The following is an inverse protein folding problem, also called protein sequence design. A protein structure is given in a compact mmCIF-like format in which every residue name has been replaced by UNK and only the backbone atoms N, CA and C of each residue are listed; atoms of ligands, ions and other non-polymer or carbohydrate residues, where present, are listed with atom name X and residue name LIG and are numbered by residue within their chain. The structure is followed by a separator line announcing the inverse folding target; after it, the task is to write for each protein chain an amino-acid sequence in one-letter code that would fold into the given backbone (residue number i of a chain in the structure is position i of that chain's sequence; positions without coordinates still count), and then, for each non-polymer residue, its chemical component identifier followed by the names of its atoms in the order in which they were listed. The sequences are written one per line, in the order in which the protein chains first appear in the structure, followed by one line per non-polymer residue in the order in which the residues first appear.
data_IF_871282551940
#
_entry.id   IF_871282551940
#
_cell.length_a   1.000
_cell.length_b   1.000
_cell.length_c   1.000
_cell.angle_alpha   90.00
_cell.angle_beta   90.00
_cell.angle_gamma   90.00
#
_symmetry.space_group_name_H-M   'P 1'
#
loop_
_entity.id
_entity.type
_entity.pdbx_description
1 polymer ?
#
# COMPACT_ATOMS: atom_id res chain seq x y z
N UNK A 1 0.08 -13.29 -30.63
CA UNK A 1 1.37 -12.60 -31.20
C UNK A 1 1.76 -12.23 -30.10
N UNK A 2 3.02 -11.34 -30.60
CA UNK A 2 4.15 -10.78 -29.37
C UNK A 2 3.75 -9.81 -29.60
N UNK A 3 4.09 -8.98 -28.14
CA UNK A 3 3.24 -7.81 -28.00
C UNK A 3 3.81 -6.80 -28.95
N UNK A 4 3.84 -5.48 -29.22
CA UNK A 4 4.77 -4.16 -29.65
C UNK A 4 4.72 -2.93 -29.39
N UNK A 5 5.44 -2.33 -29.03
CA UNK A 5 5.78 -0.99 -28.08
C UNK A 5 6.97 -0.34 -29.09
N UNK A 6 6.39 0.40 -29.09
CA UNK A 6 6.66 2.08 -30.16
C UNK A 6 6.90 3.16 -29.19
N UNK A 7 8.19 3.91 -29.21
CA UNK A 7 8.55 4.82 -28.51
C UNK A 7 9.16 5.84 -29.37
N UNK A 8 9.03 7.20 -29.35
CA UNK A 8 9.41 7.96 -29.94
C UNK A 8 10.69 9.21 -28.93
N UNK A 9 11.37 9.44 -29.45
CA UNK A 9 12.61 10.32 -28.45
C UNK A 9 12.78 11.45 -28.92
N UNK A 10 12.13 12.02 -29.61
CA UNK A 10 12.17 13.92 -30.05
C UNK A 10 13.76 14.38 -30.53
N UNK A 11 14.65 13.48 -30.80
CA UNK A 11 15.94 13.35 -31.42
C UNK A 11 16.07 14.31 -31.99
N UNK A 12 17.04 14.87 -32.40
CA UNK A 12 17.58 16.03 -33.13
C UNK A 12 16.96 17.49 -33.19
N UNK A 13 16.00 17.79 -32.14
CA UNK A 13 15.15 18.88 -31.77
C UNK A 13 13.89 18.64 -32.34
N UNK A 14 13.12 17.34 -32.99
CA UNK A 14 11.91 17.48 -33.69
C UNK A 14 11.05 17.13 -32.41
N UNK A 15 9.73 17.28 -32.51
CA UNK A 15 8.90 17.15 -31.49
C UNK A 15 8.47 16.00 -30.95
N UNK A 16 8.77 14.81 -31.82
CA UNK A 16 8.41 13.69 -31.78
C UNK A 16 7.35 13.10 -31.21
N UNK A 17 6.17 13.86 -31.76
CA UNK A 17 4.96 13.31 -31.77
C UNK A 17 4.65 12.06 -32.38
N UNK A 18 3.79 11.42 -32.22
CA UNK A 18 3.36 9.79 -32.50
C UNK A 18 1.79 10.43 -32.62
N UNK A 19 1.62 10.02 -34.44
CA UNK A 19 0.25 9.88 -35.19
C UNK A 19 -0.33 8.85 -35.48
N UNK A 20 -1.28 8.18 -35.24
CA UNK A 20 -1.98 6.99 -35.63
C UNK A 20 -2.63 7.27 -36.65
N UNK A 21 -2.77 7.04 -38.12
CA UNK A 21 -3.25 7.81 -39.31
C UNK A 21 -4.12 6.51 -40.08
N UNK A 22 -3.88 5.11 -39.22
CA UNK A 22 -4.67 4.40 -40.27
C UNK A 22 -5.02 3.32 -39.03
N UNK A 23 -5.92 2.42 -39.69
CA UNK A 23 -7.06 1.17 -38.77
C UNK A 23 -5.73 0.53 -38.27
N UNK A 24 -5.67 0.53 -36.67
CA UNK A 24 -5.01 -0.74 -36.35
C UNK A 24 -6.20 -1.67 -35.29
N UNK A 25 -5.98 -3.35 -36.00
CA UNK A 25 -6.94 -4.13 -35.35
C UNK A 25 -6.25 -5.33 -35.41
N UNK A 26 -6.45 -6.48 -34.32
CA UNK A 26 -5.46 -7.55 -34.13
C UNK A 26 -6.61 -8.38 -33.23
N UNK A 27 -6.74 -9.43 -33.08
CA UNK A 27 -7.57 -10.49 -32.35
C UNK A 27 -6.15 -11.56 -31.48
N UNK A 28 -6.28 -11.80 -30.18
CA UNK A 28 -5.51 -12.40 -28.90
C UNK A 28 -5.18 -11.46 -28.29
N UNK A 29 -4.21 -12.10 -27.34
CA UNK A 29 -3.66 -11.16 -26.19
C UNK A 29 -2.43 -10.88 -25.83
N UNK A 30 -1.70 -10.45 -27.41
CA UNK A 30 -0.65 -9.34 -28.00
C UNK A 30 -0.98 -7.74 -27.14
N UNK A 31 -0.11 -6.92 -26.41
CA UNK A 31 -0.33 -5.64 -25.81
C UNK A 31 0.30 -4.83 -27.20
N UNK A 32 -0.47 -3.98 -27.06
CA UNK A 32 0.21 -2.73 -28.05
C UNK A 32 0.54 -1.00 -27.10
N UNK A 33 1.95 -0.60 -27.42
CA UNK A 33 2.33 0.64 -26.41
C UNK A 33 2.92 1.36 -27.95
N UNK A 34 1.88 2.84 -27.35
CA UNK A 34 2.68 3.95 -28.62
C UNK A 34 3.27 4.86 -27.53
N UNK A 35 4.23 5.03 -27.89
CA UNK A 35 5.11 6.37 -26.65
C UNK A 35 5.40 7.34 -27.39
N UNK A 36 5.10 8.28 -26.82
CA UNK A 36 5.51 9.61 -27.72
C UNK A 36 6.58 10.49 -26.56
N UNK A 37 7.28 11.24 -27.20
CA UNK A 37 8.22 11.77 -26.70
C UNK A 37 6.76 13.12 -26.04
N UNK A 38 6.90 13.56 -26.94
CA UNK A 38 5.87 15.03 -26.57
C UNK A 38 4.34 14.57 -26.83
N UNK A 39 3.56 14.19 -27.89
CA UNK A 39 1.87 13.89 -28.08
C UNK A 39 1.69 12.44 -28.55
N UNK A 40 1.05 12.07 -28.19
CA UNK A 40 0.04 10.72 -28.71
C UNK A 40 -0.92 11.02 -29.67
N UNK A 41 -1.42 10.96 -30.63
CA UNK A 41 -2.62 11.47 -31.50
C UNK A 41 -3.26 10.39 -32.14
N UNK A 42 -4.43 9.79 -32.20
CA UNK A 42 -5.57 9.39 -33.17
C UNK A 42 -6.78 10.18 -33.94
N UNK A 43 -6.06 9.63 -35.36
CA UNK A 43 -6.72 10.65 -36.37
C UNK A 43 -7.82 10.48 -36.84
N UNK A 44 -8.67 11.47 -37.08
CA UNK A 44 -10.31 11.42 -37.40
C UNK A 44 -10.62 10.14 -38.30
N UNK A 45 -11.61 9.66 -38.25
CA UNK A 45 -12.01 8.43 -39.03
C UNK A 45 -10.69 7.03 -38.59
N UNK A 46 -10.33 7.21 -37.84
CA UNK A 46 -9.44 6.05 -37.55
C UNK A 46 -9.70 5.12 -36.26
N UNK A 47 -9.64 3.59 -36.26
CA UNK A 47 -10.00 2.83 -34.76
C UNK A 47 -9.34 2.21 -35.20
N UNK A 48 -8.41 2.55 -33.56
CA UNK A 48 -8.07 1.05 -33.29
C UNK A 48 -8.57 0.24 -32.30
N UNK A 49 -8.20 -1.53 -32.54
CA UNK A 49 -9.14 -1.77 -31.81
C UNK A 49 -8.58 -3.61 -31.49
N UNK A 50 -8.94 -4.16 -30.28
CA UNK A 50 -8.51 -5.47 -29.91
C UNK A 50 -9.74 -5.96 -29.60
N UNK A 51 -10.42 -7.47 -30.10
CA UNK A 51 -10.83 -8.79 -29.79
C UNK A 51 -10.62 -10.03 -29.41
N UNK A 52 -9.33 -9.81 -28.59
CA UNK A 52 -9.10 -10.79 -27.46
C UNK A 52 -8.79 -9.94 -26.27
N UNK A 53 -7.66 -10.38 -25.84
CA UNK A 53 -7.22 -10.04 -24.43
C UNK A 53 -5.81 -9.27 -24.07
N UNK A 54 -5.56 -8.54 -25.68
CA UNK A 54 -4.36 -6.89 -26.00
C UNK A 54 -5.09 -6.13 -24.74
N UNK A 55 -3.87 -5.45 -24.06
CA UNK A 55 -3.68 -4.16 -23.64
C UNK A 55 -3.47 -3.28 -24.92
N UNK A 56 -4.14 -1.66 -24.64
CA UNK A 56 -3.27 -0.66 -25.22
C UNK A 56 -3.26 0.39 -24.51
N UNK A 57 -1.79 0.92 -24.89
CA UNK A 57 -1.05 2.47 -23.81
C UNK A 57 -0.93 2.91 -25.00
N UNK A 58 -1.44 3.75 -24.81
CA UNK A 58 -1.09 5.55 -25.62
C UNK A 58 -0.49 6.35 -24.81
N UNK A 59 0.78 6.41 -24.41
CA UNK A 59 1.66 7.27 -23.68
C UNK A 59 2.23 8.49 -24.12
N UNK A 60 1.48 9.96 -23.65
CA UNK A 60 2.73 11.33 -23.98
C UNK A 60 3.83 11.04 -22.86
N UNK A 61 4.66 12.04 -22.91
CA UNK A 61 5.60 12.52 -22.16
C UNK A 61 6.19 11.00 -21.78
N UNK A 62 7.13 9.87 -23.06
CA UNK A 62 7.73 8.55 -22.98
C UNK A 62 8.27 8.97 -22.19
N UNK A 63 9.41 10.14 -21.94
CA UNK A 63 10.60 10.28 -21.10
C UNK A 63 10.17 10.68 -19.37
N UNK A 64 8.72 11.22 -19.08
CA UNK A 64 8.90 11.84 -17.42
C UNK A 64 9.62 13.22 -17.72
N UNK A 65 9.23 14.12 -18.53
CA UNK A 65 10.20 15.52 -18.01
C UNK A 65 9.10 16.60 -18.30
N UNK A 66 7.85 15.98 -17.80
CA UNK A 66 6.90 16.85 -18.15
C UNK A 66 6.51 18.17 -18.72
N UNK A 67 6.53 17.95 -20.44
CA UNK A 67 7.05 18.76 -21.79
C UNK A 67 5.47 19.37 -22.66
N UNK A 68 4.34 19.20 -21.43
CA UNK A 68 3.08 19.30 -22.11
C UNK A 68 2.41 18.00 -22.72
N UNK A 69 2.86 17.24 -22.71
CA UNK A 69 2.44 16.02 -23.31
C UNK A 69 1.36 15.93 -23.68
N UNK A 70 0.32 15.38 -24.49
CA UNK A 70 -0.97 15.42 -24.44
C UNK A 70 -1.32 13.90 -25.41
N UNK A 71 -2.57 13.51 -24.94
CA UNK A 71 -3.11 12.52 -25.63
C UNK A 71 -4.42 12.89 -26.39
N UNK A 72 -4.90 12.68 -27.81
CA UNK A 72 -5.68 13.65 -28.04
C UNK A 72 -6.31 12.48 -29.54
N UNK A 73 -7.03 11.39 -28.87
CA UNK A 73 -8.31 11.01 -29.89
C UNK A 73 -9.28 11.56 -30.56
N UNK A 74 -8.80 11.42 -31.68
CA UNK A 74 -10.48 12.49 -32.45
C UNK A 74 -10.47 11.18 -33.69
N UNK A 75 -10.43 9.64 -33.31
CA UNK A 75 -11.25 8.28 -34.33
C UNK A 75 -11.97 7.82 -32.69
N UNK A 76 -11.60 6.35 -33.02
CA UNK A 76 -12.20 5.46 -31.82
C UNK A 76 -11.46 4.45 -31.32
N UNK A 77 -11.37 4.38 -30.04
CA UNK A 77 -10.45 3.77 -29.28
C UNK A 77 -11.90 2.49 -28.92
N UNK A 78 -11.69 1.01 -29.39
CA UNK A 78 -12.41 -0.35 -29.24
C UNK A 78 -12.18 -1.15 -28.55
N UNK A 79 -12.43 -1.48 -27.33
CA UNK A 79 -12.44 -2.84 -26.60
C UNK A 79 -13.52 -3.13 -26.21
N UNK A 80 -15.05 -2.87 -27.00
CA UNK A 80 -15.98 -3.66 -26.27
C UNK A 80 -15.77 -5.02 -26.86
N UNK A 81 -14.94 -5.78 -27.68
CA UNK A 81 -15.28 -7.25 -27.81
C UNK A 81 -13.63 -7.56 -27.21
N UNK A 82 -12.84 -7.01 -26.26
CA UNK A 82 -11.72 -7.25 -25.53
C UNK A 82 -12.09 -7.50 -24.34
N UNK A 83 -11.02 -8.50 -23.56
CA UNK A 83 -10.88 -8.46 -22.31
C UNK A 83 -9.67 -7.62 -21.92
N UNK A 84 -9.11 -7.12 -22.33
CA UNK A 84 -8.08 -6.79 -22.10
C UNK A 84 -8.38 -4.97 -21.97
N UNK A 85 -7.26 -4.23 -21.42
CA UNK A 85 -7.44 -2.71 -20.58
C UNK A 85 -6.90 -1.87 -21.65
N UNK A 86 -6.99 -0.52 -21.53
CA UNK A 86 -6.70 0.55 -22.23
C UNK A 86 -6.32 1.84 -21.45
N UNK A 87 -5.11 2.19 -21.29
CA UNK A 87 -4.41 3.15 -20.46
C UNK A 87 -4.38 4.41 -21.55
N UNK A 88 -4.72 5.60 -21.09
CA UNK A 88 -4.39 6.78 -22.03
C UNK A 88 -3.68 8.12 -21.29
N UNK A 89 -2.48 8.07 -21.57
CA UNK A 89 -1.27 8.65 -20.13
C UNK A 89 -0.81 9.77 -21.00
N UNK A 90 -1.61 11.08 -19.97
CA UNK A 90 -1.03 12.33 -20.39
C UNK A 90 -0.79 13.39 -19.58
N UNK A 91 0.52 14.28 -19.49
CA UNK A 91 0.63 14.70 -18.14
C UNK A 91 -0.39 15.69 -17.74
N UNK A 92 -0.14 15.88 -16.60
CA UNK A 92 -0.79 17.29 -15.99
C UNK A 92 -1.31 18.28 -16.08
N UNK A 93 0.11 19.18 -17.29
CA UNK A 93 -0.07 20.36 -17.55
C UNK A 93 -0.42 20.20 -19.43
N UNK A 94 -0.71 19.12 -19.62
CA UNK A 94 -1.00 18.64 -21.08
C UNK A 94 -2.54 18.47 -20.93
N UNK A 95 -2.95 17.97 -22.36
CA UNK A 95 -4.42 17.68 -22.52
C UNK A 95 -4.92 16.48 -23.03
N UNK A 96 -5.95 16.22 -22.59
CA UNK A 96 -6.84 14.85 -23.04
C UNK A 96 -8.10 15.00 -23.45
N UNK A 97 -8.11 14.43 -25.14
CA UNK A 97 -9.55 14.58 -25.82
C UNK A 97 -9.96 12.72 -26.01
N UNK A 98 -10.89 12.86 -25.44
CA UNK A 98 -11.27 10.96 -25.27
C UNK A 98 -11.48 10.68 -26.62
N UNK A 99 -12.00 11.41 -27.62
CA UNK A 99 -12.89 10.76 -28.99
C UNK A 99 -13.87 10.36 -29.10
N UNK A 100 -14.00 8.68 -29.54
CA UNK A 100 -15.37 8.32 -28.94
C UNK A 100 -14.17 6.96 -28.74
N UNK A 101 -14.67 6.21 -27.26
CA UNK A 101 -14.63 5.00 -26.57
C UNK A 101 -15.30 4.31 -26.57
N UNK A 102 -14.98 2.69 -26.69
CA UNK A 102 -15.70 1.99 -26.44
C UNK A 102 -15.91 0.56 -25.84
N UNK A 103 -16.52 0.28 -24.44
CA UNK A 103 -15.55 -0.78 -23.82
C UNK A 103 -16.60 -1.65 -23.81
N UNK A 104 -16.08 -2.78 -23.21
CA UNK A 104 -16.70 -4.24 -22.97
C UNK A 104 -18.19 -4.32 -21.67
N UNK A 105 -19.21 -4.35 -22.01
CA UNK A 105 -20.17 -3.96 -21.07
C UNK A 105 -20.21 -4.98 -19.99
N UNK A 106 -19.40 -6.36 -20.59
CA UNK A 106 -19.57 -7.46 -19.77
C UNK A 106 -17.68 -7.53 -19.18
N UNK A 107 -17.03 -6.61 -19.39
CA UNK A 107 -15.36 -6.48 -18.66
C UNK A 107 -16.22 -6.06 -17.07
N UNK A 108 -14.97 -6.86 -16.02
CA UNK A 108 -14.85 -6.70 -14.71
C UNK A 108 -13.62 -6.74 -14.77
N UNK A 109 -12.91 -5.56 -13.58
CA UNK A 109 -11.71 -5.54 -13.15
C UNK A 109 -11.32 -7.30 -13.09
N UNK A 110 -10.21 -7.43 -13.19
CA UNK A 110 -9.02 -8.66 -12.41
C UNK A 110 -9.30 -8.60 -11.41
N UNK A 111 -9.08 -10.04 -10.78
CA UNK A 111 -9.04 -10.36 -9.11
C UNK A 111 -7.86 -9.31 -8.86
N UNK A 112 -7.64 -8.17 -7.21
CA UNK A 112 -6.72 -7.44 -7.29
C UNK A 112 -6.62 -6.46 -7.68
N UNK A 113 -6.40 -6.36 -8.85
CA UNK A 113 -5.82 -5.45 -9.94
C UNK A 113 -6.19 -4.24 -9.67
N UNK A 114 -7.04 -3.38 -8.37
CA UNK A 114 -7.56 -2.33 -8.38
C UNK A 114 -7.78 -1.48 -9.53
N UNK A 115 -8.11 -2.07 -10.67
CA UNK A 115 -8.67 -1.32 -11.77
C UNK A 115 -10.37 -0.65 -11.52
N UNK A 116 -10.48 0.30 -11.59
CA UNK A 116 -12.03 1.00 -11.79
C UNK A 116 -12.75 0.86 -13.23
N UNK A 117 -11.92 1.01 -14.04
CA UNK A 117 -12.85 1.04 -15.83
C UNK A 117 -11.86 -0.26 -16.71
N UNK A 118 -12.28 -0.33 -17.68
CA UNK A 118 -11.27 -0.93 -18.55
C UNK A 118 -10.64 -0.24 -19.29
N UNK A 119 -10.92 1.17 -19.45
CA UNK A 119 -10.29 2.03 -20.34
C UNK A 119 -10.51 3.56 -19.45
N UNK A 120 -9.10 3.95 -19.12
CA UNK A 120 -8.69 5.07 -18.31
C UNK A 120 -7.59 6.05 -18.87
N UNK A 121 -8.17 7.42 -18.73
CA UNK A 121 -6.67 8.11 -18.94
C UNK A 121 -6.59 8.39 -17.78
N UNK A 122 -5.28 8.51 -17.61
CA UNK A 122 -4.37 9.07 -16.52
C UNK A 122 -3.26 10.52 -16.77
N UNK A 123 -3.83 10.97 -15.76
CA UNK A 123 -2.42 12.20 -15.89
C UNK A 123 -1.12 11.90 -15.30
N UNK A 124 -0.37 11.88 -15.97
CA UNK A 124 1.36 11.34 -15.32
C UNK A 124 1.16 12.69 -14.28
N UNK A 125 1.84 12.14 -13.11
CA UNK A 125 2.84 12.16 -11.90
C UNK A 125 4.44 12.18 -12.64
N UNK A 126 5.42 13.19 -12.68
CA UNK A 126 6.12 13.11 -13.02
C UNK A 126 7.28 13.99 -11.90
N UNK A 127 6.99 14.95 -10.91
CA UNK A 127 7.25 15.88 -10.23
C UNK A 127 6.61 15.54 -9.00
N UNK A 128 7.90 16.03 -7.93
CA UNK A 128 7.03 16.51 -6.37
C UNK A 128 5.91 17.32 -6.42
N UNK A 129 5.99 18.54 -7.57
CA UNK A 129 5.06 19.70 -8.19
C UNK A 129 3.52 19.14 -8.47
N UNK A 130 3.56 17.58 -9.38
CA UNK A 130 2.87 17.08 -9.72
C UNK A 130 1.98 16.20 -8.90
N UNK A 131 2.48 15.72 -7.85
CA UNK A 131 2.40 14.91 -6.78
C UNK A 131 1.41 15.73 -5.74
N UNK A 132 2.05 17.07 -5.57
CA UNK A 132 1.28 18.16 -4.79
C UNK A 132 -0.22 18.53 -5.10
N UNK A 133 0.12 18.67 -6.77
CA UNK A 133 -0.96 19.10 -7.77
C UNK A 133 -2.14 18.39 -7.66
N UNK A 134 -1.86 16.81 -7.03
CA UNK A 134 -3.37 15.61 -6.77
C UNK A 134 -4.32 16.48 -6.04
N UNK A 135 -3.83 17.51 -5.22
CA UNK A 135 -4.61 18.09 -3.89
C UNK A 135 -5.80 18.83 -4.88
N UNK A 136 -5.54 19.32 -5.94
CA UNK A 136 -6.72 20.32 -6.76
C UNK A 136 -7.61 19.62 -7.12
N UNK A 137 -7.46 18.12 -7.67
CA UNK A 137 -8.88 17.15 -8.14
C UNK A 137 -8.32 15.81 -7.65
N UNK A 138 -8.89 15.57 -6.22
CA UNK A 138 -8.83 14.44 -5.62
C UNK A 138 -9.84 13.31 -6.03
N UNK A 139 -10.20 13.49 -7.35
CA UNK A 139 -11.38 12.30 -7.65
C UNK A 139 -10.76 12.40 -8.71
N UNK A 140 -9.49 12.69 -9.59
CA UNK A 140 -8.68 12.38 -10.64
C UNK A 140 -8.37 11.11 -10.77
N UNK A 141 -7.56 10.77 -11.94
CA UNK A 141 -7.10 9.42 -12.14
C UNK A 141 -5.46 9.59 -12.46
N UNK A 142 -4.97 9.34 -11.68
CA UNK A 142 -3.16 9.59 -11.55
C UNK A 142 -2.75 8.07 -11.99
N UNK A 143 -1.36 8.54 -12.64
CA UNK A 143 -0.12 7.28 -12.54
C UNK A 143 1.18 8.04 -12.69
N UNK A 144 1.85 7.63 -12.15
CA UNK A 144 3.45 7.47 -11.96
C UNK A 144 3.98 7.19 -13.19
N UNK A 145 4.84 8.74 -14.22
CA UNK A 145 5.45 8.49 -14.88
C UNK A 145 6.65 7.93 -14.83
N UNK A 146 7.45 8.29 -13.82
CA UNK A 146 8.75 7.86 -13.61
C UNK A 146 8.91 7.60 -11.90
N UNK A 147 9.87 7.68 -11.22
CA UNK A 147 10.14 7.77 -10.41
C UNK A 147 10.36 9.04 -9.44
N UNK A 148 9.84 9.34 -8.30
CA UNK A 148 9.85 10.67 -8.05
C UNK A 148 10.41 10.35 -6.37
N UNK A 149 11.90 11.54 -6.51
CA UNK A 149 12.70 11.64 -5.72
C UNK A 149 12.06 12.77 -4.90
N UNK A 150 11.14 12.75 -3.43
CA UNK A 150 10.60 13.63 -2.64
C UNK A 150 11.80 14.01 -1.35
N UNK A 151 12.82 13.93 -1.73
CA UNK A 151 13.98 14.89 -0.46
C UNK A 151 13.25 15.79 -0.21
N UNK A 152 13.20 16.95 -0.93
CA UNK A 152 12.83 18.12 -0.92
C UNK A 152 11.97 18.45 0.36
N UNK A 153 11.22 17.28 0.60
CA UNK A 153 9.78 17.32 1.68
C UNK A 153 10.46 17.19 2.89
N UNK A 154 11.87 16.26 3.11
CA UNK A 154 12.91 16.15 4.14
C UNK A 154 13.22 17.42 5.10
N UNK A 155 12.73 17.41 6.49
CA UNK A 155 12.91 18.15 7.23
C UNK A 155 14.15 18.34 7.76
N UNK A 156 15.31 19.46 7.97
CA UNK A 156 16.47 19.09 8.67
C UNK A 156 15.94 20.10 9.76
N UNK A 157 16.83 20.39 10.96
CA UNK A 157 16.76 21.03 12.21
C UNK A 157 17.21 22.29 11.56
N UNK A 158 17.31 22.92 10.54
CA UNK A 158 17.89 24.37 9.93
C UNK A 158 17.07 24.90 8.78
N UNK A 159 16.13 23.97 8.48
CA UNK A 159 15.61 24.46 6.97
C UNK A 159 13.86 24.69 7.41
N UNK A 160 13.67 25.96 6.84
CA UNK A 160 12.44 26.39 7.10
C UNK A 160 11.73 26.71 5.55
N UNK A 161 12.64 25.87 4.87
CA UNK A 161 12.61 26.03 3.45
C UNK A 161 12.07 25.00 2.73
N UNK A 162 12.15 23.55 3.27
CA UNK A 162 11.23 22.45 2.38
C UNK A 162 9.97 22.88 2.60
N UNK A 163 9.14 22.13 1.34
CA UNK A 163 8.10 22.36 0.97
C UNK A 163 7.25 21.84 1.52
N UNK A 164 6.43 22.28 2.58
CA UNK A 164 5.48 21.61 3.58
C UNK A 164 4.32 20.91 2.30
N UNK A 165 4.81 19.20 2.75
CA UNK A 165 3.65 18.35 1.91
C UNK A 165 2.32 18.52 2.66
N UNK A 166 2.00 18.60 2.07
CA UNK A 166 0.02 18.85 2.45
C UNK A 166 -0.41 17.20 1.89
N UNK A 167 -1.01 16.39 2.95
CA UNK A 167 -1.46 14.73 2.65
C UNK A 167 -2.37 15.48 1.49
N UNK A 168 -2.41 14.33 0.78
CA UNK A 168 -3.43 14.19 -0.24
C UNK A 168 -4.88 13.80 0.18
N UNK A 169 -5.93 14.65 0.16
CA UNK A 169 -7.28 14.51 0.78
C UNK A 169 -7.07 14.59 2.09
N UNK A 170 -8.34 14.68 3.03
CA UNK A 170 -8.57 14.95 4.33
C UNK A 170 -10.07 14.06 4.73
N UNK A 171 -10.59 14.16 6.12
CA UNK A 171 -11.34 13.60 6.62
C UNK A 171 -12.90 14.33 5.94
N UNK A 172 -13.03 15.79 5.48
CA UNK A 172 -13.55 16.69 5.04
C UNK A 172 -13.49 16.32 3.47
N UNK A 173 -12.58 16.28 2.59
CA UNK A 173 -12.23 15.99 1.27
C UNK A 173 -11.24 15.21 1.30
N UNK A 174 -11.97 13.63 1.34
CA UNK A 174 -11.03 12.60 1.01
C UNK A 174 -10.50 12.21 -0.66
N UNK A 175 -9.42 12.07 -0.59
CA UNK A 175 -9.02 11.22 -2.11
C UNK A 175 -9.91 9.98 -2.74
N UNK A 176 -11.17 10.38 -3.62
CA UNK A 176 -11.97 9.64 -4.59
C UNK A 176 -11.35 8.81 -5.46
N UNK A 177 -10.33 9.46 -5.86
CA UNK A 177 -9.80 9.41 -7.44
C UNK A 177 -8.76 7.67 -7.54
N UNK A 178 -8.21 7.93 -8.51
CA UNK A 178 -7.44 6.47 -8.61
C UNK A 178 -5.82 7.13 -8.86
N UNK A 179 -4.87 6.13 -7.90
CA UNK A 179 -3.48 6.44 -7.91
C UNK A 179 -2.86 5.08 -8.24
N UNK A 180 -1.91 5.14 -9.59
CA UNK A 180 -1.57 3.72 -9.88
C UNK A 180 0.08 3.88 -9.91
N UNK A 181 0.79 3.25 -9.12
CA UNK A 181 2.18 3.77 -9.39
C UNK A 181 2.91 2.83 -10.23
N UNK A 182 2.35 2.41 -11.13
CA UNK A 182 2.50 1.86 -12.12
C UNK A 182 4.07 0.86 -11.97
N UNK A 183 4.48 1.04 -10.98
CA UNK A 183 5.94 -0.09 -10.56
C UNK A 183 6.68 0.78 -10.70
N UNK A 184 6.48 2.14 -10.10
CA UNK A 184 7.02 3.09 -9.84
C UNK A 184 7.01 3.78 -8.44
N UNK A 185 8.22 4.20 -7.79
CA UNK A 185 8.58 4.63 -6.09
C UNK A 185 8.43 6.19 -5.94
N UNK A 186 8.19 6.33 -5.03
CA UNK A 186 8.18 7.90 -4.61
C UNK A 186 9.63 7.54 -3.50
N UNK A 187 10.48 7.99 -3.48
CA UNK A 187 11.72 8.21 -2.36
C UNK A 187 11.89 8.99 -1.54
N UNK A 188 12.52 8.73 -0.62
CA UNK A 188 12.38 9.73 0.26
C UNK A 188 11.63 10.57 1.22
N UNK A 189 9.88 10.36 0.97
CA UNK A 189 9.46 11.17 1.61
C UNK A 189 9.09 11.28 2.65
N UNK A 190 9.08 12.50 3.27
CA UNK A 190 8.39 13.10 4.84
C UNK A 190 7.31 13.85 4.78
N UNK A 191 7.21 14.26 5.73
CA UNK A 191 5.91 14.91 5.95
C UNK A 191 6.54 15.73 7.54
N UNK A 192 5.68 16.65 7.76
CA UNK A 192 5.70 17.67 9.07
C UNK A 192 4.55 16.98 9.67
N UNK A 193 4.64 17.21 11.18
CA UNK A 193 3.45 17.11 11.57
C UNK A 193 3.28 18.42 12.25
N UNK A 194 2.73 19.40 11.23
CA UNK A 194 2.16 20.72 11.46
C UNK A 194 0.75 20.16 12.49
N UNK A 195 0.90 21.62 13.01
CA UNK A 195 -0.18 21.49 14.24
C UNK A 195 -1.26 22.44 13.44
N UNK A 196 -2.36 21.84 12.86
CA UNK A 196 -3.62 22.26 13.18
C UNK A 196 -4.38 21.97 14.55
N UNK A 197 -5.33 23.52 14.50
CA UNK A 197 -6.26 23.18 16.17
C UNK A 197 -7.25 22.40 16.08
N UNK A 198 -8.18 21.98 14.93
CA UNK A 198 -9.16 21.30 14.74
C UNK A 198 -8.76 20.12 13.56
N UNK A 199 -10.00 19.04 14.59
CA UNK A 199 -10.15 17.73 13.80
C UNK A 199 -9.43 16.45 14.43
N UNK A 200 -10.34 15.62 13.81
CA UNK A 200 -9.35 13.97 13.61
C UNK A 200 -8.41 14.30 12.32
N UNK A 201 -6.82 13.88 12.58
CA UNK A 201 -5.83 14.33 11.81
C UNK A 201 -5.23 12.80 11.35
N UNK A 202 -4.98 13.00 9.83
CA UNK A 202 -4.16 11.91 9.53
C UNK A 202 -3.23 12.03 8.63
N UNK A 203 -2.08 11.55 9.00
CA UNK A 203 -0.85 12.42 8.27
C UNK A 203 -0.06 10.98 7.57
N UNK A 204 0.06 11.07 6.44
CA UNK A 204 0.59 10.09 5.37
C UNK A 204 0.90 11.01 4.17
N UNK A 205 1.65 10.07 2.70
CA UNK A 205 1.19 10.65 1.47
C UNK A 205 -0.23 10.96 1.20
N UNK A 206 -1.45 10.01 1.36
CA UNK A 206 -2.25 10.64 1.61
C UNK A 206 -3.15 10.90 2.87
N UNK A 207 -3.97 11.96 3.14
CA UNK A 207 -4.13 11.99 4.38
C UNK A 207 -5.44 11.57 5.17
N UNK A 208 -6.55 11.29 3.84
CA UNK A 208 -7.71 9.87 3.60
C UNK A 208 -7.67 9.88 2.17
N UNK A 209 -7.55 8.56 2.33
CA UNK A 209 -8.48 7.60 1.22
C UNK A 209 -9.76 7.52 1.60
N UNK A 210 -10.66 8.49 0.81
CA UNK A 210 -12.04 7.61 0.80
C UNK A 210 -12.49 6.19 0.39
N UNK A 211 -14.00 6.37 0.14
CA UNK A 211 -14.68 5.20 0.07
C UNK A 211 -14.40 4.74 -1.56
N UNK A 212 -14.28 5.34 -2.54
CA UNK A 212 -14.44 5.52 -3.88
C UNK A 212 -12.71 5.05 -4.09
N UNK A 213 -12.12 5.71 -3.36
CA UNK A 213 -10.48 5.83 -3.56
C UNK A 213 -9.38 4.58 -4.02
N UNK A 214 -9.01 4.53 -4.87
CA UNK A 214 -8.20 3.15 -5.22
C UNK A 214 -6.48 3.57 -5.37
N UNK A 215 -5.27 3.06 -4.62
CA UNK A 215 -4.21 3.15 -4.76
C UNK A 215 -3.86 1.99 -4.72
N UNK A 216 -2.92 1.93 -5.84
CA UNK A 216 -2.33 0.57 -6.10
C UNK A 216 -0.93 0.86 -7.33
N UNK A 217 -0.24 -0.52 -6.99
CA UNK A 217 1.26 -0.50 -6.91
C UNK A 217 1.93 0.62 -7.08
N UNK A 218 2.32 1.13 -5.82
CA UNK A 218 2.97 2.01 -5.73
C UNK A 218 4.34 1.98 -4.45
N UNK A 219 5.45 2.10 -4.41
CA UNK A 219 6.39 2.11 -2.92
C UNK A 219 6.52 3.66 -2.61
N UNK A 220 6.54 3.49 -1.69
CA UNK A 220 7.21 4.67 -1.01
C UNK A 220 8.25 4.42 0.19
N UNK A 221 9.45 4.86 -0.46
CA UNK A 221 10.41 3.87 -0.13
C UNK A 221 11.27 4.84 0.89
N UNK A 222 12.37 4.37 1.49
CA UNK A 222 13.61 5.35 2.57
C UNK A 222 12.79 6.69 3.18
N UNK A 223 11.59 6.33 3.60
CA UNK A 223 11.00 7.40 4.54
C UNK A 223 12.02 7.70 5.80
N UNK A 224 12.07 9.13 6.13
CA UNK A 224 12.52 9.09 7.66
C UNK A 224 11.58 10.53 7.63
N UNK A 225 10.81 10.28 8.37
CA UNK A 225 10.06 10.93 9.32
C UNK A 225 10.16 11.24 10.34
N UNK A 226 10.92 13.01 10.34
CA UNK A 226 11.94 13.61 11.57
C UNK A 226 10.74 13.61 12.70
N UNK A 227 10.69 13.48 13.76
CA UNK A 227 10.08 13.64 15.10
C UNK A 227 10.73 14.94 15.20
N UNK A 228 9.86 16.07 15.29
CA UNK A 228 10.29 17.67 15.83
C UNK A 228 10.33 17.24 17.15
N UNK A 229 10.78 17.86 17.92
CA UNK A 229 11.09 17.48 19.82
C UNK A 229 10.19 18.34 20.44
N UNK A 230 9.26 18.90 19.36
CA UNK A 230 8.09 20.05 19.98
C UNK A 230 7.00 18.93 20.84
N UNK A 231 7.37 19.50 21.95
CA UNK A 231 7.00 19.23 23.40
C UNK A 231 5.78 20.28 23.46
N UNK A 232 4.47 19.71 22.09
CA UNK A 232 2.94 20.06 22.69
C UNK A 232 2.24 19.35 22.72
N UNK A 233 1.97 19.14 23.50
CA UNK A 233 0.39 19.03 24.13
C UNK A 233 0.37 18.13 25.00
N UNK A 234 0.88 18.11 26.19
CA UNK A 234 -0.10 17.67 27.36
C UNK A 234 -1.62 18.01 27.04
N UNK A 235 -2.25 16.99 27.14
CA UNK A 235 -3.82 17.65 26.92
C UNK A 235 -4.89 18.03 26.08
N UNK A 236 -4.10 17.81 24.73
CA UNK A 236 -5.56 17.91 23.68
C UNK A 236 -6.30 16.47 23.23
N UNK A 237 -7.35 16.12 23.24
CA UNK A 237 -8.08 15.03 22.80
C UNK A 237 -7.88 15.09 21.55
N UNK A 238 -7.53 15.12 20.26
CA UNK A 238 -6.88 14.46 19.44
C UNK A 238 -6.43 13.52 18.62
N UNK A 239 -7.20 12.56 18.18
CA UNK A 239 -6.74 11.34 17.48
C UNK A 239 -6.33 11.57 16.36
N UNK A 240 -4.96 11.17 16.52
CA UNK A 240 -3.97 11.43 15.27
C UNK A 240 -4.02 10.05 14.34
N UNK A 241 -3.67 9.95 13.20
CA UNK A 241 -2.91 8.64 12.91
C UNK A 241 -2.67 8.83 11.75
N UNK A 242 -1.33 8.28 12.12
CA UNK A 242 -0.01 7.96 11.11
C UNK A 242 0.31 6.75 10.21
N UNK A 243 0.23 6.62 9.21
CA UNK A 243 0.65 5.88 8.00
C UNK A 243 1.97 6.22 7.11
N UNK A 244 2.85 5.73 6.34
CA UNK A 244 3.27 6.30 5.50
C UNK A 244 3.11 6.29 4.03
N UNK A 245 1.88 5.79 3.62
CA UNK A 245 1.03 5.81 2.60
C UNK A 245 -0.43 6.42 2.59
N UNK A 246 -0.99 5.96 4.03
CA UNK A 246 -1.93 6.78 4.47
C UNK A 246 -2.26 6.85 6.15
N UNK A 247 -2.53 8.28 6.36
CA UNK A 247 -3.40 8.63 8.10
C UNK A 247 -4.17 7.35 7.82
N UNK A 248 -5.37 7.85 7.23
CA UNK A 248 -6.69 6.93 7.11
C UNK A 248 -7.36 6.31 5.70
N UNK A 249 -6.98 4.98 5.83
CA UNK A 249 -7.79 4.24 4.04
C UNK A 249 -9.42 3.93 4.22
N UNK A 250 -10.13 4.28 3.90
CA UNK A 250 -11.35 4.00 3.77
C UNK A 250 -11.89 3.30 2.35
N UNK A 251 -11.10 3.43 1.39
CA UNK A 251 -10.65 2.67 0.36
C UNK A 251 -10.08 1.36 -0.24
N UNK A 252 -9.44 1.12 -1.45
CA UNK A 252 -8.83 -0.03 -1.61
C UNK A 252 -7.31 0.79 -1.28
N UNK A 253 -6.14 0.13 -1.06
CA UNK A 253 -5.00 0.07 -1.35
C UNK A 253 -4.77 -1.61 -1.71
N UNK A 254 -3.72 -1.52 -2.77
CA UNK A 254 -3.61 -2.76 -3.40
C UNK A 254 -1.63 -2.76 -3.96
N UNK A 255 -1.05 -3.89 -3.74
CA UNK A 255 0.21 -4.00 -4.13
C UNK A 255 0.91 -2.33 -3.88
N UNK A 256 0.73 -2.15 -2.74
CA UNK A 256 1.65 -1.04 -2.56
C UNK A 256 2.25 -1.26 -1.30
N UNK A 257 3.51 -0.76 -1.19
CA UNK A 257 4.86 -1.00 0.17
C UNK A 257 5.16 0.26 0.20
N UNK A 258 5.84 0.03 1.56
CA UNK A 258 6.68 0.94 2.26
C UNK A 258 8.33 0.52 2.83
N UNK A 259 9.00 1.25 2.98
CA UNK A 259 10.01 1.17 3.47
C UNK A 259 10.77 2.75 4.21
N UNK A 260 11.38 2.29 5.52
CA UNK A 260 12.32 3.85 6.04
C UNK A 260 11.72 3.57 7.44
N UNK A 261 11.44 4.71 7.81
CA UNK A 261 11.09 4.79 9.34
C UNK A 261 9.39 5.65 9.62
N UNK A 262 8.84 5.17 10.92
CA UNK A 262 8.13 5.99 11.34
C UNK A 262 7.51 5.58 12.71
N UNK A 263 7.98 7.22 13.14
CA UNK A 263 7.64 7.14 14.79
C UNK A 263 6.20 8.27 14.94
N UNK A 264 5.99 8.64 16.19
CA UNK A 264 4.82 9.58 16.34
C UNK A 264 5.65 9.54 17.96
N UNK A 265 5.65 10.85 18.29
CA UNK A 265 6.04 11.11 19.86
C UNK A 265 4.95 11.49 20.68
N UNK A 266 4.67 11.09 21.76
CA UNK A 266 3.35 11.69 22.86
C UNK A 266 2.00 11.77 22.76
N UNK A 267 1.68 10.53 21.74
CA UNK A 267 0.13 10.37 21.90
C UNK A 267 0.32 8.57 22.08
N UNK A 268 -0.71 8.65 22.99
CA UNK A 268 -0.59 7.29 23.95
C UNK A 268 -2.32 7.23 23.23
N UNK A 269 -2.21 5.84 22.54
CA UNK A 269 -2.87 5.39 21.85
C UNK A 269 -3.23 6.41 20.74
N UNK A 270 -2.32 6.79 19.91
CA UNK A 270 -2.30 6.71 18.15
C UNK A 270 -2.36 5.97 17.29
N UNK A 271 -3.20 5.46 16.48
CA UNK A 271 -2.89 4.32 15.38
C UNK A 271 -1.15 4.49 14.57
N UNK A 272 -0.40 4.19 14.61
CA UNK A 272 0.62 3.94 14.17
C UNK A 272 1.17 3.11 13.53
N UNK A 273 0.92 2.94 11.98
CA UNK A 273 1.18 2.23 11.07
C UNK A 273 2.28 2.15 9.72
N UNK A 274 3.24 1.38 9.41
CA UNK A 274 4.40 1.06 8.28
C UNK A 274 3.65 1.50 6.86
N UNK A 275 2.86 1.26 6.76
CA UNK A 275 1.91 1.53 5.63
C UNK A 275 0.56 2.46 5.81
N UNK A 276 -0.30 1.98 6.54
CA UNK A 276 -1.55 2.94 7.12
C UNK A 276 -2.04 2.96 8.44
N UNK A 277 -2.10 4.23 8.98
CA UNK A 277 -2.49 4.69 9.94
C UNK A 277 -3.51 3.97 10.89
N UNK A 278 -4.66 4.30 9.88
CA UNK A 278 -5.85 3.45 10.34
C UNK A 278 -6.33 2.71 9.26
N UNK A 279 -7.03 1.86 9.22
CA UNK A 279 -7.81 1.02 8.17
C UNK A 279 -8.64 1.11 8.38
N UNK A 280 -10.20 1.43 7.98
CA UNK A 280 -11.51 1.27 7.54
C UNK A 280 -12.11 0.70 6.35
N UNK A 281 -11.20 0.30 5.26
CA UNK A 281 -11.64 -0.33 3.93
C UNK A 281 -10.70 -1.45 3.69
N UNK A 282 -10.19 -1.75 2.72
CA UNK A 282 -9.54 -3.14 2.42
C UNK A 282 -8.13 -2.71 1.79
N UNK A 283 -7.24 -3.45 2.58
CA UNK A 283 -5.53 -3.06 2.22
C UNK A 283 -5.43 -4.83 1.46
N UNK A 284 -5.19 -4.93 0.42
CA UNK A 284 -4.86 -6.25 -0.07
C UNK A 284 -3.07 -6.14 -1.06
N UNK A 285 -3.12 -7.61 -0.59
CA UNK A 285 -1.36 -7.62 -1.35
C UNK A 285 -0.59 -6.47 -0.99
N UNK A 286 -0.44 -6.30 -0.19
CA UNK A 286 0.73 -4.89 0.70
C UNK A 286 1.43 -5.19 1.44
N UNK A 287 2.69 -4.44 1.55
CA UNK A 287 3.89 -5.02 2.29
C UNK A 287 4.62 -3.12 2.95
N UNK A 288 4.95 -3.93 3.78
CA UNK A 288 5.96 -2.96 4.81
C UNK A 288 7.51 -3.55 5.41
N UNK A 289 8.26 -3.06 4.76
CA UNK A 289 9.18 -3.01 5.60
C UNK A 289 10.03 -2.31 6.74
N UNK A 290 9.14 -0.80 7.03
CA UNK A 290 9.54 0.45 7.55
C UNK A 290 9.67 -0.28 9.60
N UNK A 291 10.55 0.43 9.90
CA UNK A 291 10.79 0.60 11.11
C UNK A 291 9.33 1.40 12.16
N UNK A 292 8.54 1.58 13.25
CA UNK A 292 7.80 1.34 13.38
C UNK A 292 8.01 1.91 15.08
N UNK A 293 8.00 3.28 15.33
CA UNK A 293 8.74 3.80 16.44
C UNK A 293 7.63 3.94 17.80
N UNK A 294 8.06 4.34 18.86
CA UNK A 294 7.69 5.35 20.14
C UNK A 294 6.47 5.42 20.56
N UNK A 295 5.53 5.72 20.56
CA UNK A 295 4.05 6.11 21.12
C UNK A 295 2.59 5.64 20.39
N UNK A 296 1.85 4.66 21.30
CA UNK A 296 0.51 4.49 20.45
C UNK A 296 0.36 3.13 20.27
N UNK A 297 -0.69 2.97 19.09
CA UNK A 297 -0.98 1.68 19.07
C UNK A 297 -0.28 1.50 17.39
N UNK A 298 1.08 0.90 17.53
CA UNK A 298 2.08 0.63 16.50
C UNK A 298 1.62 -0.78 15.90
N UNK A 299 1.60 -0.77 14.73
CA UNK A 299 1.65 -1.92 13.54
C UNK A 299 2.17 -1.90 12.59
N UNK A 300 3.09 -2.79 12.60
CA UNK A 300 4.22 -2.77 11.22
C UNK A 300 3.50 -2.55 10.58
N UNK A 301 2.63 -3.25 9.62
CA UNK A 301 1.31 -2.51 8.21
C UNK A 301 -0.06 -1.67 8.98
N UNK A 302 -0.05 -1.70 9.70
CA UNK A 302 -1.64 -0.74 10.24
C UNK A 302 -1.45 -1.04 11.41
N UNK A 303 -1.40 0.57 12.05
CA UNK A 303 -1.77 0.69 13.33
C UNK A 303 -3.20 0.01 14.25
N UNK A 304 -4.23 0.61 13.52
CA UNK A 304 -5.72 0.18 13.55
C UNK A 304 -6.70 -0.38 12.70
N UNK A 305 -6.72 -1.79 12.93
CA UNK A 305 -7.78 -2.13 11.52
C UNK A 305 -9.20 -2.34 12.35
N UNK A 306 -10.32 -1.58 11.36
CA UNK A 306 -11.42 -1.54 11.23
C UNK A 306 -12.32 -2.27 10.39
N UNK A 307 -11.26 -2.23 8.87
CA UNK A 307 -11.94 -3.01 7.80
C UNK A 307 -11.02 -4.54 7.54
N UNK A 308 -10.78 -4.48 6.35
CA UNK A 308 -10.15 -6.14 5.70
C UNK A 308 -8.73 -5.91 5.53
N UNK A 309 -7.98 -6.54 5.99
CA UNK A 309 -6.73 -6.97 5.53
C UNK A 309 -6.54 -7.96 4.78
N UNK A 310 -5.71 -8.29 3.87
CA UNK A 310 -5.93 -9.57 3.27
C UNK A 310 -4.60 -9.77 2.33
N UNK A 311 -3.86 -11.24 2.73
CA UNK A 311 -2.97 -11.30 1.44
C UNK A 311 -1.74 -10.69 1.73
N UNK A 312 -1.41 -9.59 2.88
CA UNK A 312 -0.63 -8.79 3.49
C UNK A 312 0.41 -9.08 4.09
N UNK A 313 1.42 -8.11 4.64
CA UNK A 313 2.60 -8.80 5.56
C UNK A 313 3.42 -7.37 6.06
N UNK A 314 4.35 -7.44 6.83
CA UNK A 314 5.09 -6.79 7.24
C UNK A 314 6.57 -7.75 7.93
N UNK A 315 7.65 -7.21 7.94
CA UNK A 315 8.64 -7.28 7.91
C UNK A 315 9.77 -6.38 8.82
N UNK A 316 9.46 -5.18 8.42
CA UNK A 316 10.11 -3.83 9.43
C UNK A 316 9.73 -4.37 11.31
N UNK A 317 10.71 -3.55 12.03
CA UNK A 317 10.64 -3.35 13.30
C UNK A 317 9.86 -2.52 13.90
N UNK A 318 9.06 -3.16 14.72
CA UNK A 318 8.05 -2.48 16.03
C UNK A 318 8.81 -2.39 17.37
N UNK A 319 9.26 -1.19 17.58
CA UNK A 319 9.88 -0.53 19.05
C UNK A 319 8.79 0.17 19.62
N UNK A 320 8.66 0.07 20.32
CA UNK A 320 7.78 1.32 21.23
C UNK A 320 7.95 1.41 22.60
N UNK A 321 8.06 2.58 23.19
CA UNK A 321 8.19 3.21 24.43
C UNK A 321 7.00 2.54 25.36
N UNK A 322 7.17 3.96 26.50
CA UNK A 322 6.05 3.54 27.72
C UNK A 322 4.63 3.09 27.53
N UNK A 323 4.12 4.09 26.38
CA UNK A 323 2.78 3.63 26.21
C UNK A 323 2.47 3.36 25.14
N UNK A 324 3.58 2.42 24.30
CA UNK A 324 2.89 1.71 23.15
C UNK A 324 2.24 0.36 23.15
N UNK A 325 1.92 -0.05 22.15
CA UNK A 325 1.11 -1.16 21.49
C UNK A 325 1.41 -1.79 20.58
N UNK A 326 2.80 -2.37 20.86
CA UNK A 326 3.23 -2.87 19.38
C UNK A 326 2.78 -4.61 19.05
N UNK A 327 2.39 -4.34 17.70
CA UNK A 327 1.93 -5.42 17.03
C UNK A 327 3.02 -5.85 15.64
N UNK A 328 3.24 -6.68 15.67
CA UNK A 328 3.76 -7.28 14.27
C UNK A 328 3.46 -6.82 13.07
N UNK A 329 2.18 -7.05 12.85
CA UNK A 329 1.17 -6.73 11.77
C UNK A 329 0.49 -5.40 11.87
N UNK A 330 -0.18 -5.15 12.88
CA UNK A 330 -1.37 -4.68 13.20
C UNK A 330 -1.05 -4.21 14.70
N UNK A 331 -1.45 -3.10 15.17
CA UNK A 331 -1.33 -2.37 16.70
C UNK A 331 -2.87 -2.94 17.23
N UNK A 332 -3.51 -2.37 16.93
CA UNK A 332 -5.15 -2.87 17.68
C UNK A 332 -6.12 -3.54 15.77
N UNK A 333 -6.54 -4.88 16.48
CA UNK A 333 -7.86 -5.22 15.25
C UNK A 333 -8.77 -5.04 15.68
N UNK A 334 -9.83 -4.36 15.27
CA UNK A 334 -11.77 -5.23 15.32
C UNK A 334 -12.40 -5.09 14.02
N UNK A 335 -11.68 -5.42 12.92
CA UNK A 335 -11.61 -6.16 11.98
C UNK A 335 -11.32 -7.48 11.55
N UNK A 336 -11.35 -7.73 10.15
CA UNK A 336 -10.28 -9.19 9.98
C UNK A 336 -8.80 -8.65 9.01
N UNK A 337 -8.39 -9.63 9.33
CA UNK A 337 -6.74 -9.98 9.06
C UNK A 337 -7.09 -11.60 8.79
N UNK A 338 -6.79 -11.91 7.17
CA UNK A 338 -6.92 -13.18 6.63
C UNK A 338 -5.66 -13.30 5.82
N UNK A 339 -4.96 -14.53 6.07
CA UNK A 339 -3.77 -15.02 4.64
C UNK A 339 -2.64 -14.12 5.37
N UNK A 340 -2.19 -13.55 6.81
CA UNK A 340 -1.40 -12.52 6.34
C UNK A 340 -0.50 -12.65 7.49
N UNK A 341 0.79 -12.25 7.65
CA UNK A 341 1.84 -12.44 8.11
C UNK A 341 2.41 -11.51 8.49
N UNK A 342 3.52 -11.49 9.73
CA UNK A 342 4.53 -10.67 10.36
C UNK A 342 5.86 -11.55 10.95
N UNK A 343 6.86 -10.89 10.29
CA UNK A 343 8.11 -11.34 10.69
C UNK A 343 9.44 -10.70 11.41
N UNK A 344 9.19 -9.13 11.81
CA UNK A 344 9.60 -7.65 12.10
C UNK A 344 9.54 -8.52 13.34
N UNK A 345 10.83 -7.61 14.50
CA UNK A 345 11.16 -7.72 15.46
C UNK A 345 9.98 -6.88 16.29
N UNK A 346 9.51 -7.30 17.60
CA UNK A 346 8.24 -6.49 18.21
C UNK A 346 9.14 -6.52 19.47
N UNK A 347 8.49 -4.95 20.17
CA UNK A 347 9.46 -4.31 21.24
C UNK A 347 8.29 -3.68 22.12
N UNK A 348 7.80 -4.14 23.04
CA UNK A 348 7.12 -3.19 24.01
C UNK A 348 7.83 -3.30 25.18
N UNK A 349 7.25 -2.18 26.01
CA UNK A 349 7.97 -2.45 27.66
C UNK A 349 6.93 -4.08 28.61
N UNK A 350 6.06 -3.56 28.41
CA UNK A 350 5.39 -4.04 29.40
C UNK A 350 4.31 -5.15 28.53
N UNK A 351 4.05 -5.29 27.38
CA UNK A 351 3.34 -5.65 26.77
C UNK A 351 3.14 -5.93 24.70
N UNK A 352 3.60 -7.50 24.11
CA UNK A 352 3.33 -6.68 22.40
C UNK A 352 3.15 -8.16 21.90
N UNK A 353 2.72 -8.20 21.12
CA UNK A 353 1.93 -8.93 20.24
C UNK A 353 2.80 -9.69 19.09
N UNK A 354 2.98 -10.94 18.50
CA UNK A 354 3.75 -11.13 17.31
C UNK A 354 3.26 -10.67 16.18
N UNK A 355 1.38 -10.79 16.26
CA UNK A 355 0.70 -10.22 14.87
C UNK A 355 0.07 -9.60 14.99
N UNK A 356 -0.27 -9.23 16.33
CA UNK A 356 -1.03 -8.34 16.78
C UNK A 356 -1.34 -7.76 18.50
N UNK A 357 -1.36 -6.39 18.98
CA UNK A 357 -1.13 -6.22 20.17
C UNK A 357 -2.32 -6.49 20.75
N UNK A 358 -3.75 -6.07 20.07
CA UNK A 358 -4.80 -6.00 20.46
C UNK A 358 -5.65 -6.95 19.52
N UNK A 359 -6.59 -7.52 19.97
CA UNK A 359 -7.82 -8.19 19.21
C UNK A 359 -9.00 -8.50 19.59
N UNK A 360 -9.72 -7.56 19.00
CA UNK A 360 -11.70 -7.66 19.21
C UNK A 360 -12.23 -7.91 17.75
N UNK A 361 -11.70 -8.12 16.89
CA UNK A 361 -11.94 -8.79 15.51
C UNK A 361 -11.71 -10.35 15.53
N UNK A 362 -11.56 -10.68 13.95
CA UNK A 362 -11.10 -11.77 13.24
C UNK A 362 -10.08 -12.03 12.73
N UNK A 363 -9.09 -12.69 13.00
CA UNK A 363 -7.39 -13.48 12.62
C UNK A 363 -8.23 -14.84 12.23
N UNK A 364 -7.34 -14.49 11.29
CA UNK A 364 -7.52 -16.55 10.17
C UNK A 364 -6.75 -16.40 8.99
N UNK A 365 -6.30 -17.75 9.15
CA UNK A 365 -5.08 -18.07 8.49
C UNK A 365 -3.80 -17.26 8.08
N UNK A 366 -3.26 -17.11 9.45
CA UNK A 366 -2.07 -15.57 9.62
C UNK A 366 -1.13 -16.52 10.67
N UNK A 367 -0.17 -16.02 10.33
CA UNK A 367 1.40 -16.13 11.02
C UNK A 367 2.28 -15.30 11.69
N UNK A 368 3.11 -15.57 12.86
CA UNK A 368 4.16 -14.69 13.30
C UNK A 368 5.01 -15.41 13.41
N UNK A 369 6.14 -15.05 13.55
CA UNK A 369 7.51 -15.39 13.48
C UNK A 369 8.66 -14.29 14.03
N UNK A 370 8.36 -13.18 13.99
CA UNK A 370 9.22 -12.34 14.30
C UNK A 370 9.62 -12.24 16.26
N UNK A 371 11.04 -12.01 16.29
CA UNK A 371 11.26 -12.22 18.33
C UNK A 371 10.21 -11.16 18.79
N UNK A 372 9.77 -11.47 20.04
CA UNK A 372 9.18 -10.83 20.58
C UNK A 372 9.47 -11.01 22.23
N UNK A 373 10.43 -10.67 22.36
CA UNK A 373 11.26 -10.93 23.78
C UNK A 373 10.93 -9.98 24.79
N UNK A 374 10.43 -10.69 26.13
CA UNK A 374 9.89 -10.38 27.25
C UNK A 374 10.87 -9.45 27.83
N UNK A 375 10.51 -8.17 28.04
CA UNK A 375 11.43 -7.41 29.14
C UNK A 375 10.87 -8.13 30.80
N UNK A 376 11.32 -8.52 31.54
CA UNK A 376 11.47 -8.24 32.81
C UNK A 376 10.88 -6.95 33.40
N UNK A 377 9.77 -6.34 33.29
CA UNK A 377 9.50 -5.08 34.44
C UNK A 377 9.21 -5.96 35.97
N UNK A 378 10.06 -5.96 36.40
CA UNK A 378 9.76 -6.45 38.03
C UNK A 378 9.33 -5.77 38.75
N UNK A 379 8.06 -5.08 38.54
CA UNK A 379 7.23 -4.26 39.31
C UNK A 379 5.83 -5.54 39.72
N UNK A 380 5.75 -5.03 41.29
CA UNK A 380 4.79 -5.88 41.85
C UNK A 380 3.28 -5.63 41.34
N UNK A 381 2.84 -4.89 40.67
CA UNK A 381 1.26 -4.08 39.76
C UNK A 381 1.34 -4.49 38.25
N UNK A 382 2.65 -5.31 37.73
CA UNK A 382 2.46 -5.15 35.98
C UNK A 382 2.50 -6.47 35.95
N UNK A 383 2.11 -7.54 35.41
CA UNK A 383 2.12 -8.51 34.93
C UNK A 383 2.50 -8.50 32.89
N UNK A 384 3.37 -9.10 32.93
CA UNK A 384 3.55 -8.83 31.46
C UNK A 384 3.20 -9.35 30.70
N UNK A 385 2.37 -9.09 29.13
CA UNK A 385 1.28 -9.92 28.74
C UNK A 385 2.02 -9.72 27.16
N UNK A 386 2.68 -11.14 26.85
CA UNK A 386 3.37 -11.18 25.75
C UNK A 386 2.64 -12.42 24.82
N UNK A 387 2.93 -12.93 23.59
CA UNK A 387 1.88 -13.19 22.73
C UNK A 387 2.42 -13.71 21.34
N UNK A 388 2.48 -14.74 20.93
CA UNK A 388 2.81 -15.23 19.65
C UNK A 388 2.10 -14.60 18.59
N UNK A 389 0.73 -14.75 18.87
CA UNK A 389 0.15 -14.05 17.98
C UNK A 389 -0.48 -12.51 18.33
N UNK A 390 -1.25 -12.62 20.03
CA UNK A 390 -1.64 -11.26 20.32
C UNK A 390 -1.13 -11.31 21.47
N UNK A 391 -1.39 -9.88 22.11
CA UNK A 391 -0.94 -9.92 23.32
C UNK A 391 -2.35 -9.61 24.42
N UNK A 392 -3.34 -8.82 24.26
CA UNK A 392 -4.39 -8.89 24.50
C UNK A 392 -5.79 -9.52 23.34
N UNK A 393 -6.73 -10.69 24.00
CA UNK A 393 -7.30 -10.85 23.12
C UNK A 393 -8.92 -10.44 22.91
N UNK A 394 -8.75 -9.47 23.70
CA UNK A 394 -9.82 -8.35 23.52
C UNK A 394 -11.70 -8.87 22.97
N UNK A 395 -12.12 -9.84 23.42
CA UNK A 395 -13.15 -10.10 22.72
C UNK A 395 -13.09 -10.54 21.45
N UNK A 396 -12.11 -11.09 20.87
CA UNK A 396 -12.16 -11.01 19.63
C UNK A 396 -11.67 -12.55 19.45
N UNK A 397 -11.71 -13.06 18.10
CA UNK A 397 -11.38 -14.73 17.17
C UNK A 397 -10.09 -14.56 17.09
N UNK A 398 -9.46 -15.67 17.05
CA UNK A 398 -8.28 -16.60 16.43
C UNK A 398 -8.80 -17.58 16.03
N UNK A 399 -9.34 -17.58 14.82
CA UNK A 399 -9.32 -18.90 14.36
C UNK A 399 -8.20 -19.86 14.46
N UNK A 400 -8.83 -21.59 14.52
CA UNK A 400 -7.94 -22.81 14.56
C UNK A 400 -6.81 -22.38 13.52
N UNK A 401 -6.72 -21.91 12.48
CA UNK A 401 -5.59 -21.89 11.41
C UNK A 401 -4.81 -21.12 11.64
N UNK A 402 -4.50 -20.36 12.62
CA UNK A 402 -3.63 -19.27 13.06
C UNK A 402 -2.59 -19.92 13.75
N UNK A 403 -0.92 -19.32 13.27
CA UNK A 403 -0.20 -19.98 13.77
C UNK A 403 1.01 -19.44 14.20
N UNK A 404 2.28 -19.69 14.95
CA UNK A 404 3.52 -18.65 15.36
C UNK A 404 4.45 -19.90 15.65
N UNK A 405 5.50 -19.20 15.28
CA UNK A 405 6.73 -19.78 15.36
C UNK A 405 7.41 -19.83 16.72
N UNK A 406 7.08 -20.59 17.68
CA UNK A 406 7.02 -20.05 19.34
C UNK A 406 9.15 -20.56 19.59
N UNK A 407 9.94 -20.77 18.47
CA UNK A 407 11.20 -20.64 18.71
C UNK A 407 11.75 -19.33 18.55
N UNK A 408 10.99 -18.78 16.79
CA UNK A 408 11.81 -17.31 16.28
C UNK A 408 11.02 -16.39 17.35
N UNK A 409 9.39 -16.40 17.79
CA UNK A 409 8.80 -15.14 18.46
C UNK A 409 9.16 -15.59 19.48
N UNK A 410 9.77 -16.61 20.48
CA UNK A 410 10.11 -17.06 22.00
C UNK A 410 9.09 -16.57 22.88
N UNK A 411 7.64 -16.72 22.04
CA UNK A 411 6.78 -16.90 22.72
C UNK A 411 6.13 -18.51 22.76
N UNK A 412 5.61 -18.79 24.26
CA UNK A 412 5.09 -20.48 24.35
C UNK A 412 3.65 -20.71 24.17
N UNK A 413 3.14 -19.29 24.28
CA UNK A 413 1.55 -18.94 24.05
C UNK A 413 1.33 -18.22 23.37
N UNK A 414 -0.01 -17.66 22.57
CA UNK A 414 -0.65 -17.54 21.34
C UNK A 414 -0.98 -16.56 21.47
N UNK A 415 -1.40 -16.35 23.19
CA UNK A 415 -2.22 -14.55 23.57
C UNK A 415 -1.50 -14.76 24.78
N UNK A 416 -1.58 -13.32 25.59
CA UNK A 416 -0.78 -13.17 26.53
C UNK A 416 -1.93 -13.15 27.95
N UNK A 417 -3.25 -12.98 27.77
CA UNK A 417 -3.95 -12.95 28.73
C UNK A 417 -5.24 -13.95 28.49
N UNK A 418 -5.51 -14.22 27.60
CA UNK A 418 -6.93 -14.64 27.61
C UNK A 418 -6.43 -16.17 27.13
N UNK A 419 -7.89 -16.84 26.22
CA UNK A 419 -8.12 -18.09 25.49
C UNK A 419 -6.60 -18.60 24.77
N UNK A 420 -5.87 -19.79 25.07
CA UNK A 420 -4.58 -20.18 24.51
C UNK A 420 -5.50 -20.68 22.78
N UNK A 421 -4.69 -20.92 21.56
CA UNK A 421 -4.60 -21.93 20.62
C UNK A 421 -4.45 -22.91 21.42
N UNK A 422 -4.72 -24.24 20.77
CA UNK A 422 -3.91 -25.57 20.70
C UNK A 422 -2.60 -25.26 20.68
N UNK A 423 -1.80 -26.02 21.46
CA UNK A 423 -0.56 -26.14 21.50
C UNK A 423 0.47 -26.69 19.76
N UNK A 424 -0.59 -27.31 18.94
CA UNK A 424 -0.24 -27.41 17.87
C UNK A 424 -0.27 -26.27 17.03
N UNK A 425 -0.91 -25.02 17.64
CA UNK A 425 -0.72 -24.44 16.58
C UNK A 425 0.63 -23.41 16.77
N UNK A 426 1.21 -23.39 18.12
CA UNK A 426 2.79 -23.22 17.88
C UNK A 426 3.73 -23.65 17.84
N UNK A 427 4.12 -23.08 16.66
CA UNK A 427 5.07 -24.64 15.41
C UNK A 427 6.56 -24.03 15.92
N UNK A 428 7.25 -24.89 15.93
CA UNK A 428 8.55 -25.01 15.85
C UNK A 428 9.29 -23.94 14.51
N UNK A 429 10.46 -23.94 14.49
CA UNK A 429 10.95 -23.40 12.84
C UNK A 429 11.06 -24.51 12.21
N UNK A 430 11.59 -25.62 12.14
CA UNK A 430 11.40 -27.01 11.20
C UNK A 430 10.06 -27.08 11.20
N UNK A 431 8.71 -26.96 12.01
CA UNK A 431 7.35 -27.20 11.63
C UNK A 431 6.74 -26.17 10.55
N UNK A 432 7.02 -24.82 11.07
CA UNK A 432 6.58 -23.69 10.49
C UNK A 432 7.45 -24.28 8.39
N UNK A 433 8.65 -24.76 8.65
CA UNK A 433 9.11 -24.67 7.60
C UNK A 433 8.63 -26.23 6.27
N UNK A 434 7.33 -26.71 7.32
CA UNK A 434 7.22 -27.80 6.49
C UNK A 434 5.66 -27.32 6.17
N UNK A 435 4.96 -27.50 4.70
CA UNK A 435 3.99 -27.32 4.63
C UNK A 435 2.63 -28.64 5.27
N UNK A 436 3.20 -29.58 5.64
CA UNK A 436 2.45 -30.59 6.01
C UNK A 436 1.89 -30.33 7.76
N UNK A 437 2.50 -29.28 8.63
CA UNK A 437 2.75 -28.77 9.45
C UNK A 437 1.49 -27.54 10.12
N UNK A 438 0.76 -27.54 8.49
CA UNK A 438 -0.47 -26.31 8.58
C UNK A 438 -1.19 -27.27 8.24
N UNK A 439 -2.80 -26.85 8.52
CA UNK A 439 -4.03 -27.61 8.18
C UNK A 439 -4.55 -27.43 6.78
N UNK A 440 -5.30 -28.33 6.20
CA UNK A 440 -6.27 -28.05 5.10
C UNK A 440 -6.49 -26.72 4.80
N UNK A 441 -6.60 -25.74 5.72
CA UNK A 441 -7.23 -24.46 4.86
C UNK A 441 -5.63 -24.05 4.36
N UNK A 442 -4.65 -23.97 4.93
CA UNK A 442 -3.71 -23.68 3.80
C UNK A 442 -3.67 -24.38 2.76
N UNK A 443 -3.97 -23.74 1.73
CA UNK A 443 -3.51 -24.06 0.40
C UNK A 443 -2.42 -24.04 -0.38
N UNK A 444 -1.21 -25.22 -0.36
CA UNK A 444 -0.11 -24.79 -0.82
C UNK A 444 0.34 -25.69 -2.18
N UNK A 445 -0.57 -26.34 -2.94
CA UNK A 445 -1.16 -26.03 -4.23
C UNK A 445 -0.25 -25.07 -5.51
N UNK A 446 -0.62 -25.08 -6.69
CA UNK A 446 -0.37 -24.19 -7.36
C UNK A 446 -0.83 -23.28 -7.89
N UNK A 447 -1.89 -22.98 -7.53
CA UNK A 447 -3.38 -22.16 -7.33
C UNK A 447 -3.47 -21.60 -5.93
N UNK A 448 -2.74 -22.57 -4.92
CA UNK A 448 -3.08 -21.56 -3.61
C UNK A 448 -2.48 -20.61 -3.28
N UNK A 449 -2.84 -19.78 -2.10
CA UNK A 449 -2.43 -18.67 -1.57
C UNK A 449 -1.00 -18.67 -1.18
N UNK A 450 -0.94 -20.34 -0.29
CA UNK A 450 0.86 -19.73 0.32
C UNK A 450 1.71 -20.76 -0.67
N UNK A 451 3.07 -20.68 -0.82
CA UNK A 451 4.02 -20.83 -1.67
C UNK A 451 5.17 -21.26 -0.22
N UNK A 452 5.96 -22.18 -0.21
CA UNK A 452 7.22 -22.55 0.62
C UNK A 452 8.36 -22.61 -0.38
N UNK A 453 8.84 -21.34 -0.73
CA UNK A 453 10.35 -21.89 -1.38
C UNK A 453 11.34 -22.76 -0.61
N UNK A 454 12.27 -23.36 -1.57
CA UNK A 454 13.35 -24.28 -0.90
C UNK A 454 14.12 -23.85 -0.19
N UNK A 455 14.16 -23.79 1.17
CA UNK A 455 15.23 -23.58 2.43
C UNK A 455 14.96 -22.29 2.71
N UNK A 456 13.41 -21.96 2.66
CA UNK A 456 12.60 -20.69 3.23
C UNK A 456 12.40 -21.33 4.94
N UNK A 457 12.14 -20.58 5.83
CA UNK A 457 11.84 -21.40 7.34
C UNK A 457 10.56 -20.99 7.51
N UNK A 458 9.61 -20.30 6.36
CA UNK A 458 8.26 -20.21 6.91
C UNK A 458 7.72 -19.89 5.57
N UNK A 459 6.37 -19.87 5.50
CA UNK A 459 5.80 -20.11 4.00
C UNK A 459 5.51 -18.33 3.56
N UNK A 460 5.37 -18.06 2.49
CA UNK A 460 5.29 -16.80 2.15
C UNK A 460 3.82 -16.42 0.93
N UNK A 461 3.46 -15.77 0.48
CA UNK A 461 2.34 -15.02 -0.44
C UNK A 461 2.68 -15.32 -1.33
N UNK A 462 2.46 -16.66 -2.46
CA UNK A 462 2.63 -16.62 -3.66
C UNK A 462 2.92 -15.43 -4.51
N UNK A 463 1.71 -14.64 -4.31
CA UNK A 463 1.89 -13.32 -5.48
C UNK A 463 3.02 -12.71 -5.18
N UNK A 464 3.97 -13.21 -4.18
CA UNK A 464 5.30 -12.25 -4.06
C UNK A 464 6.51 -13.23 -5.16
N UNK A 465 6.21 -14.09 -5.46
CA UNK A 465 6.96 -14.68 -6.60
C UNK A 465 6.68 -14.01 -7.77
N UNK A 466 6.10 -13.06 -8.01
CA UNK A 466 6.05 -12.36 -8.84
C UNK A 466 6.47 -11.00 -9.14
N UNK A 467 6.71 -10.28 -7.75
CA UNK A 467 7.00 -9.34 -7.40
C UNK A 467 9.01 -8.63 -7.64
#
# INVERSE_FOLDING_TARGET
GTSVDVTTTGGNGATGDLGVASILRWQGPASLTLAAYRNVSVTSGTTIANDGAGNLTLRADATGVDNGGSVSNLGTVDWSKSAGIVSLLYDMNGRYSPGTLLGNASWTAPVYSGLVTQITAYKLVNSLTDLQNISLDLAGNYALGKDIDASATILTSTHSSGVDFIPLGSAATPFTGQFDGMGHVIDQFSQNEIYSPSGTKAIGLFGEIGTAGVVRNVGITNTAFYEGQDDILDNVPIVITFGILAGRNRGLITYAYTSGYRGATHYGNAPIGGLVGTNDGLIERSWSSATVGDAGDAGGLVGANLGRIVQSFATGQVVTQTFGSPGGLVGVNSGTVSQSYATGYVLGLSAAGGLAFANSGLIEQSFASGDVPTRSYQGPFFHPIFGGIVAYGAGGTLASNVYWDKETTTQTASTGDVSQLPASNGLTTAQMSNPSSFDVSWDFSPTGVWVMPAGATHPILRWQLAQ
#
